data_IF_362869468966
#
_entry.id   IF_362869468966
#
_cell.length_a   1.000
_cell.length_b   1.000
_cell.length_c   1.000
_cell.angle_alpha   90.00
_cell.angle_beta   90.00
_cell.angle_gamma   90.00
#
_symmetry.space_group_name_H-M   'P 1'
#
loop_
_entity.id
_entity.type
_entity.pdbx_description
1 polymer ?
#
# COMPACT_ATOMS: atom_id res chain seq x y z
N UNK A 1 -10.57 -17.53 -14.61
CA UNK A 1 -11.55 -17.19 -13.49
C UNK A 1 -11.38 -16.20 -13.21
N UNK A 2 -12.16 -15.55 -13.57
CA UNK A 2 -12.15 -14.28 -13.16
C UNK A 2 -11.67 -13.70 -11.90
N UNK A 3 -11.08 -13.04 -11.90
CA UNK A 3 -10.50 -12.60 -10.79
C UNK A 3 -10.59 -11.47 -10.35
N UNK A 4 -11.74 -10.91 -9.65
CA UNK A 4 -12.31 -9.71 -9.05
C UNK A 4 -11.16 -8.74 -9.14
N UNK A 5 -11.44 -7.89 -9.97
CA UNK A 5 -10.68 -6.72 -10.01
C UNK A 5 -10.70 -5.81 -9.22
N UNK A 6 -10.14 -5.49 -7.88
CA UNK A 6 -10.38 -4.72 -7.36
C UNK A 6 -10.15 -2.97 -7.80
N UNK A 7 -10.61 -2.40 -7.69
CA UNK A 7 -10.08 -0.53 -8.02
C UNK A 7 -8.80 -0.22 -7.14
N UNK A 8 -8.05 -0.22 -7.63
CA UNK A 8 -6.68 -0.08 -7.11
C UNK A 8 -6.52 1.29 -6.59
N UNK A 9 -6.07 2.04 -5.25
CA UNK A 9 -6.83 3.56 -5.35
C UNK A 9 -5.37 4.50 -5.84
N UNK A 10 -5.39 5.33 -6.16
CA UNK A 10 -4.30 6.31 -6.79
C UNK A 10 -3.60 6.89 -5.58
N UNK A 11 -2.58 5.70 -4.92
CA UNK A 11 -1.21 6.27 -4.33
C UNK A 11 -0.65 7.65 -4.55
N UNK A 12 -0.01 8.37 -3.57
CA UNK A 12 0.95 9.09 -3.90
C UNK A 12 2.47 8.51 -4.46
N UNK A 13 3.26 9.62 -4.39
CA UNK A 13 4.78 8.97 -4.72
C UNK A 13 5.39 9.76 -3.88
N UNK A 14 7.03 9.29 -3.29
CA UNK A 14 8.14 10.00 -3.10
C UNK A 14 9.17 9.44 -3.77
N UNK A 15 9.81 10.36 -3.75
CA UNK A 15 11.22 9.75 -3.95
C UNK A 15 12.47 9.28 -2.84
N UNK A 16 12.44 8.28 -2.95
CA UNK A 16 13.96 8.25 -1.65
C UNK A 16 14.77 6.95 -2.24
N UNK A 17 16.05 7.56 -1.98
CA UNK A 17 16.93 6.68 -2.69
C UNK A 17 17.11 7.33 -4.14
N UNK A 18 16.74 8.19 -4.58
CA UNK A 18 16.97 8.20 -5.94
C UNK A 18 15.62 7.24 -6.95
N UNK A 19 15.17 6.75 -6.40
CA UNK A 19 14.13 6.21 -6.93
C UNK A 19 12.44 6.25 -6.74
N UNK A 20 11.75 6.22 -7.54
CA UNK A 20 10.15 6.43 -6.95
C UNK A 20 9.18 5.42 -6.71
N UNK A 21 9.06 5.55 -5.18
CA UNK A 21 8.28 4.51 -4.80
C UNK A 21 6.63 5.18 -4.34
N UNK A 22 5.25 4.23 -4.34
CA UNK A 22 4.31 4.81 -3.79
C UNK A 22 4.50 4.68 -2.55
N UNK A 23 3.22 5.46 -1.91
CA UNK A 23 3.82 5.85 -0.57
C UNK A 23 1.84 5.87 -0.32
N UNK A 24 1.36 4.67 1.31
CA UNK A 24 0.10 5.04 1.20
C UNK A 24 0.25 4.96 3.26
N UNK A 25 -0.50 6.04 3.61
CA UNK A 25 -0.54 5.57 5.02
C UNK A 25 -2.29 4.66 5.70
N UNK A 26 -1.70 3.98 6.47
CA UNK A 26 -2.92 3.31 7.27
C UNK A 26 -2.89 3.41 8.39
N UNK A 27 -4.02 2.98 9.04
CA UNK A 27 -4.08 2.52 10.88
C UNK A 27 -4.11 1.35 11.36
N UNK A 28 -3.06 0.76 11.60
CA UNK A 28 -2.97 -0.63 11.93
C UNK A 28 -3.95 -0.59 13.42
N UNK A 29 -4.38 -2.28 14.04
CA UNK A 29 -4.92 -2.38 14.90
C UNK A 29 -4.91 -1.62 15.92
N UNK A 30 -3.83 -1.01 16.67
CA UNK A 30 -3.56 -0.06 17.66
C UNK A 30 -3.66 1.41 16.93
N UNK A 31 -4.26 1.66 16.25
CA UNK A 31 -4.73 2.69 15.62
C UNK A 31 -3.64 3.76 15.46
N UNK A 32 -2.25 3.38 15.26
CA UNK A 32 -0.95 3.92 14.81
C UNK A 32 -1.27 3.77 13.43
N UNK A 33 -0.50 5.02 13.06
CA UNK A 33 -0.22 5.44 11.61
C UNK A 33 1.01 4.83 10.78
N UNK A 34 0.76 3.98 10.17
CA UNK A 34 2.17 3.22 9.76
C UNK A 34 1.83 3.95 7.80
N UNK A 35 3.34 4.02 7.61
CA UNK A 35 3.48 4.26 6.17
C UNK A 35 3.86 3.01 5.59
N UNK A 36 3.19 2.65 4.22
CA UNK A 36 4.04 1.69 3.65
C UNK A 36 4.27 2.10 2.10
N UNK A 37 5.37 1.83 1.83
CA UNK A 37 5.87 1.79 0.26
C UNK A 37 6.07 0.48 -0.78
N UNK A 38 5.97 0.67 -1.90
CA UNK A 38 5.99 -0.29 -2.56
C UNK A 38 6.11 0.58 -4.31
N UNK A 39 7.05 -0.25 -4.41
CA UNK A 39 7.68 -0.20 -6.36
C UNK A 39 6.04 0.22 -7.12
N UNK A 40 5.14 -0.21 -7.61
CA UNK A 40 4.02 -0.42 -8.22
C UNK A 40 3.35 -0.19 -7.15
N UNK A 41 2.43 -0.19 -7.73
CA UNK A 41 0.95 0.56 -7.39
C UNK A 41 -0.33 -1.15 -6.79
N UNK A 42 0.29 -2.11 -7.25
CA UNK A 42 -0.23 -3.34 -7.06
C UNK A 42 0.67 -4.12 -5.88
N UNK A 43 2.24 -3.66 -6.31
CA UNK A 43 2.91 -4.07 -4.66
C UNK A 43 2.33 -3.38 -3.44
N UNK A 44 1.71 -2.35 -3.45
CA UNK A 44 2.09 -1.34 -2.03
C UNK A 44 0.18 -2.10 -1.70
N UNK A 45 -0.36 -2.39 -2.91
CA UNK A 45 -1.97 -2.77 -2.36
C UNK A 45 -1.86 -3.93 -1.85
N UNK A 46 -1.21 -4.64 -2.18
CA UNK A 46 -0.85 -5.89 -1.81
C UNK A 46 -0.20 -5.82 -0.11
N UNK A 47 0.75 -5.26 0.51
CA UNK A 47 1.03 -4.64 1.53
C UNK A 47 0.19 -4.09 2.03
N UNK A 48 -1.04 -3.23 1.82
CA UNK A 48 -2.12 -2.64 2.26
C UNK A 48 -2.94 -4.11 3.02
N UNK A 49 -3.19 -4.53 1.73
CA UNK A 49 -3.87 -5.71 2.18
C UNK A 49 -3.19 -6.34 3.56
N UNK A 50 -2.46 -7.55 3.15
CA UNK A 50 -1.54 -7.70 4.58
C UNK A 50 -1.96 -7.06 5.51
N UNK A 51 -1.31 -6.14 5.65
CA UNK A 51 -1.51 -5.43 6.79
C UNK A 51 -2.72 -5.69 7.38
N UNK A 52 -3.85 -5.02 6.43
CA UNK A 52 -4.80 -4.76 7.60
C UNK A 52 -5.79 -6.50 7.65
N UNK A 53 -5.00 -7.23 7.23
CA UNK A 53 -5.35 -8.74 7.47
C UNK A 53 -4.71 -9.04 8.90
N UNK A 54 -3.62 -8.72 9.07
CA UNK A 54 -3.01 -8.97 10.27
C UNK A 54 -3.50 -8.01 11.54
N UNK A 55 -4.80 -8.71 11.80
CA UNK A 55 -5.15 -8.16 13.29
C UNK A 55 -4.95 -8.57 14.29
#
# INVERSE_FOLDING_TARGET
>A
MARKRYAIPQYGTVIMAGKEYYRNRIEDADGKRVALYGRTREELYDKVLEAREQI
#
